data_IF_765547645946
#
_entry.id   IF_765547645946
#
_cell.length_a   1.000
_cell.length_b   1.000
_cell.length_c   1.000
_cell.angle_alpha   90.00
_cell.angle_beta   90.00
_cell.angle_gamma   90.00
#
_symmetry.space_group_name_H-M   'P 1'
#
loop_
_entity.id
_entity.type
_entity.pdbx_description
1 polymer ?
#
# COMPACT_ATOMS: atom_id res chain seq x y z
N UNK A 1 -3.57 -24.81 3.56
CA UNK A 1 -3.00 -23.70 4.67
C UNK A 1 -3.17 -22.47 2.97
N UNK A 2 -4.28 -21.18 3.53
CA UNK A 2 -4.43 -20.00 2.77
C UNK A 2 -3.16 -19.68 2.46
N UNK A 3 -2.26 -19.42 1.37
CA UNK A 3 -1.73 -18.40 0.90
C UNK A 3 -2.53 -17.28 0.89
N UNK A 4 -2.22 -16.52 1.69
CA UNK A 4 -2.90 -15.38 1.97
C UNK A 4 -1.68 -14.53 0.86
N UNK A 5 -2.23 -13.81 -0.45
CA UNK A 5 -1.61 -12.95 -0.97
C UNK A 5 -1.54 -11.48 0.00
N UNK A 6 -0.49 -11.25 0.45
CA UNK A 6 0.03 -9.73 1.22
C UNK A 6 -0.53 -8.95 -0.16
N UNK A 7 -1.71 -7.74 -0.08
CA UNK A 7 -2.19 -6.55 -0.77
C UNK A 7 -1.65 -5.34 -0.31
N UNK A 8 -1.24 -4.76 -0.65
CA UNK A 8 -0.81 -3.44 0.07
C UNK A 8 -1.37 -2.50 -0.50
N UNK A 9 -1.93 -1.58 0.17
CA UNK A 9 -2.55 -0.17 -0.75
C UNK A 9 -1.85 0.99 -0.33
N UNK A 10 -2.03 1.77 -1.36
CA UNK A 10 -1.70 3.05 -0.98
C UNK A 10 -2.18 4.35 -1.67
N UNK A 11 -2.01 5.40 -1.64
CA UNK A 11 -2.49 6.45 -2.08
C UNK A 11 -1.62 7.38 -2.35
N UNK A 12 -1.76 7.58 -4.11
CA UNK A 12 -1.37 9.27 -4.41
C UNK A 12 -1.58 10.55 -3.33
N UNK A 13 -0.14 10.83 -3.80
CA UNK A 13 -0.63 12.09 -2.88
C UNK A 13 -0.86 13.38 -3.61
N UNK A 14 -0.78 13.19 -4.71
CA UNK A 14 -1.36 14.36 -5.60
C UNK A 14 -2.96 13.67 -6.24
N UNK A 15 -3.32 12.93 -6.54
CA UNK A 15 -4.67 12.81 -6.83
C UNK A 15 -5.54 11.83 -6.01
N UNK A 16 -4.86 11.56 -4.91
CA UNK A 16 -5.68 10.26 -4.14
C UNK A 16 -5.90 9.41 -4.92
N UNK A 17 -5.55 8.86 -5.81
CA UNK A 17 -5.97 7.57 -6.44
C UNK A 17 -5.33 6.43 -5.99
N UNK A 18 -5.97 5.03 -5.98
CA UNK A 18 -5.84 3.91 -5.12
C UNK A 18 -4.28 2.89 -5.80
N UNK A 19 -3.44 3.00 -5.28
CA UNK A 19 -2.40 1.81 -5.94
C UNK A 19 -2.56 0.63 -5.31
N UNK A 20 -2.79 -0.45 -5.56
CA UNK A 20 -2.59 -1.69 -4.77
C UNK A 20 -1.99 -2.91 -5.45
N UNK A 21 -0.25 -2.56 -4.59
CA UNK A 21 0.49 -3.38 -4.79
C UNK A 21 0.05 -5.28 -4.85
N UNK A 22 0.46 -6.30 -5.15
CA UNK A 22 0.28 -7.93 -4.58
C UNK A 22 2.02 -8.39 -4.75
N UNK A 23 2.04 -8.03 -3.17
CA UNK A 23 3.46 -9.18 -2.92
C UNK A 23 3.03 -10.63 -3.33
N UNK A 24 3.76 -10.82 -4.06
CA UNK A 24 4.46 -12.73 -4.03
C UNK A 24 5.58 -12.65 -3.33
N UNK A 25 5.06 -13.84 -2.55
CA UNK A 25 5.87 -14.27 -1.04
C UNK A 25 7.66 -14.24 -1.36
N UNK A 26 7.90 -14.06 -2.71
CA UNK A 26 9.33 -13.67 -2.36
C UNK A 26 10.05 -12.04 -2.78
N UNK A 27 8.70 -10.96 -3.22
CA UNK A 27 8.89 -9.93 -4.28
C UNK A 27 9.14 -8.76 -3.32
N UNK A 28 10.28 -7.75 -2.91
CA UNK A 28 10.30 -6.82 -2.45
C UNK A 28 9.76 -5.92 -3.52
N UNK A 29 8.89 -4.71 -2.78
CA UNK A 29 8.15 -4.03 -3.76
C UNK A 29 9.36 -2.71 -4.13
N UNK A 30 9.39 -2.80 -5.63
CA UNK A 30 10.74 -2.10 -6.28
C UNK A 30 9.78 -0.65 -6.61
N UNK A 31 11.05 0.68 -6.54
CA UNK A 31 10.77 1.97 -6.74
C UNK A 31 9.45 2.16 -8.10
N UNK A 32 9.70 1.48 -8.92
CA UNK A 32 9.29 1.41 -10.19
C UNK A 32 7.79 0.68 -9.85
N UNK A 33 7.19 0.06 -8.86
CA UNK A 33 6.05 -0.62 -9.12
C UNK A 33 4.97 0.58 -8.56
N UNK A 34 5.90 1.57 -7.62
CA UNK A 34 5.57 2.41 -6.74
C UNK A 34 4.97 3.91 -7.38
N UNK A 35 4.34 3.82 -8.77
CA UNK A 35 4.04 4.86 -9.66
C UNK A 35 2.59 4.91 -9.45
N UNK A 36 1.87 6.17 -9.48
CA UNK A 36 0.68 6.73 -9.67
C UNK A 36 0.26 6.40 -11.17
N UNK A 37 -0.44 5.65 -11.51
CA UNK A 37 -1.47 4.68 -12.85
C UNK A 37 -1.66 6.49 -13.71
N UNK A 38 -2.29 6.95 -13.00
CA UNK A 38 -3.05 8.18 -12.90
C UNK A 38 -2.48 9.28 -13.29
N UNK A 39 -1.17 9.91 -12.43
CA UNK A 39 -0.51 10.92 -12.94
C UNK A 39 1.21 10.45 -13.05
N UNK A 40 1.43 8.92 -12.74
CA UNK A 40 2.79 8.94 -13.27
C UNK A 40 3.58 9.37 -11.90
N UNK A 41 3.54 10.04 -11.01
CA UNK A 41 4.32 10.31 -10.06
C UNK A 41 4.31 8.80 -8.87
N UNK A 42 5.85 9.10 -8.02
CA UNK A 42 5.63 8.18 -7.20
C UNK A 42 5.43 8.52 -5.99
N UNK A 43 5.08 9.71 -5.31
CA UNK A 43 4.76 10.00 -4.21
C UNK A 43 3.50 9.39 -3.95
N UNK A 44 3.79 8.04 -3.05
CA UNK A 44 2.43 7.34 -2.52
C UNK A 44 2.58 7.14 -1.27
N UNK A 45 1.56 7.12 -0.58
CA UNK A 45 1.67 6.79 0.69
C UNK A 45 1.06 5.69 1.24
N UNK A 46 1.36 4.71 2.18
CA UNK A 46 1.09 3.68 2.51
C UNK A 46 -0.39 3.93 3.37
N UNK A 47 -1.29 2.93 2.87
CA UNK A 47 -2.60 3.04 3.72
C UNK A 47 -2.92 2.25 4.64
N UNK A 48 -3.09 2.96 5.71
CA UNK A 48 -2.99 2.30 7.51
C UNK A 48 -4.32 0.97 6.90
N UNK A 49 -3.24 0.07 7.83
CA UNK A 49 -4.37 -1.38 7.87
C UNK A 49 -5.02 -1.33 8.55
N UNK A 50 -6.46 -1.73 8.82
CA UNK A 50 -7.40 -1.52 9.82
C UNK A 50 -7.34 -2.35 11.04
N UNK A 51 -6.06 -1.82 11.64
CA UNK A 51 -5.29 -2.66 13.28
C UNK A 51 -6.62 -1.76 13.83
N UNK A 52 -7.01 -2.41 14.92
CA UNK A 52 -8.06 -1.86 15.83
C UNK A 52 -7.11 -1.49 16.96
N UNK A 53 -6.62 -0.43 16.45
CA UNK A 53 -5.33 0.42 17.38
C UNK A 53 -6.58 0.52 18.53
N UNK A 54 -6.18 -0.38 19.67
CA UNK A 54 -6.68 0.08 21.58
C UNK A 54 -5.60 0.91 21.71
N UNK A 55 -5.98 2.04 21.88
CA UNK A 55 -5.39 3.20 22.17
C UNK A 55 -5.47 3.24 24.05
N UNK A 56 -4.86 3.10 24.46
CA UNK A 56 -4.97 3.21 25.75
C UNK A 56 -4.82 4.96 26.13
N UNK A 57 -5.67 5.73 26.62
CA UNK A 57 -5.75 6.95 27.22
C UNK A 57 -4.89 7.37 27.89
N UNK A 58 -4.30 6.28 28.99
CA UNK A 58 -3.87 6.79 30.04
C UNK A 58 -3.12 8.28 30.55
#
# INVERSE_FOLDING_TARGET
MQNQLESVSYLCNNCGYEVILRLSNQNHITPEQVKCQMCKKTILFKKRTNCTDMIDCR
#
